data_IF_168400281618
#
_entry.id   IF_168400281618
#
_cell.length_a   1.000
_cell.length_b   1.000
_cell.length_c   1.000
_cell.angle_alpha   90.00
_cell.angle_beta   90.00
_cell.angle_gamma   90.00
#
_symmetry.space_group_name_H-M   'P 1'
#
loop_
_entity.id
_entity.type
_entity.pdbx_description
1 polymer ?
#
# COMPACT_ATOMS: atom_id res chain seq x y z
N UNK A 1 -19.04 25.45 -9.64
CA UNK A 1 -20.81 24.63 -9.05
C UNK A 1 -21.86 25.41 -9.56
N UNK A 2 -22.66 24.84 -10.47
CA UNK A 2 -24.21 25.47 -10.82
C UNK A 2 -24.90 24.96 -9.69
N UNK A 3 -25.40 25.98 -8.66
CA UNK A 3 -25.96 25.73 -7.57
C UNK A 3 -27.57 25.27 -7.78
N UNK A 4 -28.24 25.27 -9.01
CA UNK A 4 -29.12 24.97 -9.65
C UNK A 4 -29.07 22.74 -9.94
N UNK A 5 -28.11 22.61 -10.22
CA UNK A 5 -28.16 20.75 -10.57
C UNK A 5 -28.34 20.46 -9.27
N UNK A 6 -29.02 19.27 -8.66
CA UNK A 6 -28.99 18.23 -8.00
C UNK A 6 -28.28 17.04 -8.19
N UNK A 7 -27.10 16.91 -8.29
CA UNK A 7 -26.25 15.95 -8.45
C UNK A 7 -26.59 14.66 -7.21
N UNK A 8 -27.20 14.50 -6.72
CA UNK A 8 -27.97 13.41 -5.96
C UNK A 8 -29.01 12.75 -6.37
N UNK A 9 -29.98 13.52 -7.11
CA UNK A 9 -31.17 13.07 -7.83
C UNK A 9 -30.58 12.47 -9.52
N UNK A 10 -29.60 13.30 -9.78
CA UNK A 10 -28.76 12.83 -10.96
C UNK A 10 -28.01 11.30 -10.90
N UNK A 11 -27.60 11.16 -9.62
CA UNK A 11 -27.14 9.80 -8.90
C UNK A 11 -27.83 8.76 -9.20
N UNK A 12 -28.80 9.19 -8.36
CA UNK A 12 -29.94 8.07 -8.01
C UNK A 12 -30.83 7.82 -9.73
N UNK A 13 -31.12 8.65 -10.38
CA UNK A 13 -31.86 8.41 -11.79
C UNK A 13 -30.43 7.93 -12.70
N UNK A 14 -28.96 7.87 -12.38
CA UNK A 14 -28.70 6.97 -13.13
C UNK A 14 -28.53 5.37 -12.66
N UNK A 15 -28.17 5.42 -11.63
CA UNK A 15 -28.65 4.51 -10.75
C UNK A 15 -29.70 3.74 -11.15
N UNK A 16 -30.88 4.02 -11.19
CA UNK A 16 -32.38 3.44 -11.26
C UNK A 16 -32.30 3.44 -13.17
N UNK A 17 -31.80 3.99 -13.85
CA UNK A 17 -31.97 3.88 -15.28
C UNK A 17 -30.74 2.51 -15.33
N UNK A 18 -29.54 2.47 -14.79
CA UNK A 18 -28.73 1.52 -14.51
C UNK A 18 -29.49 0.34 -14.17
N UNK A 19 -30.04 -0.31 -13.43
CA UNK A 19 -30.83 -1.00 -13.10
C UNK A 19 -31.82 -2.04 -13.99
N UNK A 20 -32.48 -0.67 -15.00
CA UNK A 20 -33.71 -0.65 -15.98
C UNK A 20 -32.76 -1.02 -17.05
N UNK A 21 -31.40 -0.88 -17.29
CA UNK A 21 -31.36 -1.50 -18.58
C UNK A 21 -30.15 -2.69 -18.62
N UNK A 22 -30.22 -3.12 -17.34
CA UNK A 22 -29.09 -4.27 -17.26
C UNK A 22 -29.83 -5.38 -17.89
N UNK A 23 -31.65 -5.28 -18.61
CA UNK A 23 -31.94 -6.17 -19.12
C UNK A 23 -31.82 -6.19 -20.99
N UNK A 24 -30.64 -5.10 -21.41
CA UNK A 24 -30.17 -4.78 -22.54
C UNK A 24 -28.79 -4.87 -22.97
N UNK A 25 -27.77 -5.56 -23.06
CA UNK A 25 -26.35 -6.02 -22.68
C UNK A 25 -26.41 -4.97 -24.37
N UNK A 26 -26.23 -3.87 -24.58
CA UNK A 26 -25.25 -3.43 -25.81
C UNK A 26 -24.36 -1.78 -25.87
N UNK A 27 -24.77 -0.81 -25.90
CA UNK A 27 -24.32 0.54 -25.60
C UNK A 27 -24.04 0.74 -24.46
N UNK A 28 -24.09 0.79 -22.98
CA UNK A 28 -23.87 1.12 -22.28
C UNK A 28 -22.32 2.01 -21.49
N UNK A 29 -21.06 1.33 -22.13
CA UNK A 29 -19.80 1.18 -22.14
C UNK A 29 -19.34 2.96 -22.17
N UNK A 30 -19.78 3.04 -23.21
CA UNK A 30 -19.53 4.72 -23.88
C UNK A 30 -20.10 5.99 -22.91
N UNK A 31 -21.34 5.68 -22.63
CA UNK A 31 -21.84 6.68 -22.02
C UNK A 31 -22.01 7.10 -20.56
N UNK A 32 -21.22 6.04 -19.62
CA UNK A 32 -20.60 6.16 -18.43
C UNK A 32 -19.08 6.66 -18.69
N UNK A 33 -18.58 6.88 -19.60
CA UNK A 33 -17.27 6.68 -19.41
C UNK A 33 -17.09 8.62 -19.94
N UNK A 34 -18.18 9.19 -20.84
CA UNK A 34 -18.52 10.45 -20.88
C UNK A 34 -19.20 11.44 -20.10
N UNK A 35 -19.63 11.00 -18.84
CA UNK A 35 -19.73 11.65 -17.89
C UNK A 35 -19.13 12.07 -16.71
N UNK A 36 -18.33 10.47 -16.11
CA UNK A 36 -17.21 10.73 -15.62
C UNK A 36 -16.05 11.60 -15.88
N UNK A 37 -16.07 11.84 -17.43
CA UNK A 37 -15.10 12.97 -17.68
C UNK A 37 -15.73 13.98 -17.57
N UNK A 38 -16.77 14.23 -18.34
CA UNK A 38 -17.71 15.72 -18.02
C UNK A 38 -17.37 16.74 -16.71
N UNK A 39 -18.03 15.56 -16.05
CA UNK A 39 -17.48 15.85 -14.32
C UNK A 39 -15.91 16.30 -13.96
N UNK A 40 -15.06 15.29 -14.65
CA UNK A 40 -13.53 15.86 -14.50
C UNK A 40 -13.69 17.20 -15.14
N UNK A 41 -14.15 17.55 -15.85
CA UNK A 41 -13.57 18.91 -16.98
C UNK A 41 -14.62 19.89 -15.80
N UNK A 42 -15.36 19.36 -15.08
CA UNK A 42 -15.51 20.76 -13.45
C UNK A 42 -14.89 20.89 -12.95
N UNK A 43 -13.98 20.52 -12.66
CA UNK A 43 -13.27 20.69 -11.48
C UNK A 43 -13.14 20.31 -10.36
N UNK A 44 -14.07 18.83 -10.52
CA UNK A 44 -14.47 18.14 -9.03
C UNK A 44 -14.53 17.02 -9.11
N UNK A 45 -12.80 16.86 -9.05
CA UNK A 45 -12.44 15.08 -9.01
C UNK A 45 -13.00 13.84 -7.89
N UNK A 46 -13.74 14.60 -6.88
CA UNK A 46 -14.06 13.68 -5.48
C UNK A 46 -15.30 12.87 -6.23
N UNK A 47 -16.04 14.14 -6.58
CA UNK A 47 -17.39 13.06 -7.68
C UNK A 47 -17.48 11.89 -8.67
N UNK A 48 -15.66 12.50 -9.66
CA UNK A 48 -15.72 11.43 -10.48
C UNK A 48 -15.20 10.15 -9.78
N UNK A 49 -14.16 10.20 -8.70
CA UNK A 49 -14.21 8.95 -7.79
C UNK A 49 -15.26 8.08 -7.42
N UNK A 50 -16.24 8.78 -7.13
CA UNK A 50 -17.38 8.08 -6.24
C UNK A 50 -18.12 7.77 -7.70
N UNK A 51 -18.44 8.16 -9.14
CA UNK A 51 -19.11 8.02 -10.06
C UNK A 51 -18.31 6.44 -10.08
N UNK A 52 -16.77 6.29 -10.47
CA UNK A 52 -15.70 5.57 -10.83
C UNK A 52 -16.48 4.16 -9.18
N UNK A 53 -16.30 4.72 -8.71
CA UNK A 53 -17.05 3.34 -7.24
C UNK A 53 -18.25 3.11 -7.80
N UNK A 54 -19.29 3.39 -8.16
CA UNK A 54 -20.19 3.32 -8.62
C UNK A 54 -20.09 2.45 -10.06
N UNK A 55 -19.66 2.85 -10.95
CA UNK A 55 -19.14 1.77 -12.16
C UNK A 55 -18.17 0.41 -11.96
N UNK A 56 -17.04 0.23 -10.30
CA UNK A 56 -16.52 -0.82 -10.06
C UNK A 56 -17.61 -1.97 -9.28
N UNK A 57 -18.83 -1.31 -8.27
CA UNK A 57 -19.89 -1.79 -7.66
C UNK A 57 -20.75 -2.73 -9.00
N UNK A 58 -21.01 -1.75 -10.53
CA UNK A 58 -21.41 -2.72 -11.48
C UNK A 58 -20.57 -3.93 -12.37
N UNK A 59 -19.34 -3.69 -12.18
CA UNK A 59 -18.80 -4.45 -13.05
C UNK A 59 -18.34 -5.76 -11.84
N UNK A 60 -18.35 -5.41 -10.90
CA UNK A 60 -18.71 -6.80 -9.89
C UNK A 60 -19.64 -7.16 -9.91
N UNK A 61 -20.95 -6.76 -10.11
CA UNK A 61 -22.41 -7.62 -10.49
C UNK A 61 -22.33 -7.96 -11.59
N UNK A 62 -21.61 -7.75 -12.40
CA UNK A 62 -21.53 -8.54 -13.84
C UNK A 62 -20.48 -9.61 -13.82
N UNK A 63 -19.91 -9.85 -12.57
CA UNK A 63 -18.88 -10.63 -12.63
C UNK A 63 -17.33 -9.99 -13.45
N UNK A 64 -17.59 -9.30 -13.87
CA UNK A 64 -15.95 -8.58 -14.83
C UNK A 64 -15.18 -8.51 -13.88
N UNK A 65 -14.05 -9.44 -13.11
CA UNK A 65 -13.55 -8.89 -12.33
C UNK A 65 -12.55 -7.81 -12.98
N UNK A 66 -11.84 -7.42 -14.02
CA UNK A 66 -10.88 -7.01 -14.78
C UNK A 66 -11.36 -5.74 -14.89
N UNK A 67 -12.91 -5.57 -15.42
CA UNK A 67 -13.49 -4.42 -15.18
C UNK A 67 -13.84 -3.48 -14.10
N UNK A 68 -14.11 -4.39 -12.98
CA UNK A 68 -14.51 -4.11 -11.42
C UNK A 68 -12.97 -3.54 -11.10
N UNK A 69 -11.85 -3.99 -11.25
CA UNK A 69 -10.25 -3.78 -10.81
C UNK A 69 -9.54 -2.22 -11.83
N UNK A 70 -10.18 -2.60 -13.24
CA UNK A 70 -9.72 -1.11 -13.80
C UNK A 70 -10.55 0.04 -13.36
N UNK A 71 -12.28 -0.46 -12.73
CA UNK A 71 -13.08 0.72 -12.75
C UNK A 71 -12.48 1.34 -11.25
N UNK A 72 -11.87 0.99 -9.95
CA UNK A 72 -11.31 0.84 -9.13
C UNK A 72 -10.42 1.10 -8.71
N UNK A 73 -9.39 1.26 -10.12
CA UNK A 73 -7.89 2.44 -9.43
C UNK A 73 -8.39 3.18 -10.77
N UNK A 74 -9.50 3.76 -11.29
CA UNK A 74 -9.95 4.98 -12.30
C UNK A 74 -10.31 5.84 -10.75
N UNK A 75 -11.01 5.17 -9.95
CA UNK A 75 -11.46 5.55 -8.88
C UNK A 75 -10.46 6.23 -7.67
N UNK A 76 -9.47 5.39 -7.36
CA UNK A 76 -8.24 5.68 -6.68
C UNK A 76 -7.72 6.88 -7.58
N UNK A 77 -7.25 6.91 -8.53
CA UNK A 77 -6.47 7.98 -9.20
C UNK A 77 -7.06 9.86 -9.46
N UNK A 78 -8.67 9.35 -9.06
CA UNK A 78 -9.66 10.71 -9.50
C UNK A 78 -9.38 10.89 -7.56
N UNK A 79 -9.24 10.03 -6.89
CA UNK A 79 -9.33 10.84 -5.53
C UNK A 79 -7.69 11.10 -4.90
N UNK A 80 -6.87 10.51 -5.55
CA UNK A 80 -5.30 10.95 -5.45
C UNK A 80 -5.04 12.45 -6.15
N UNK A 81 -6.18 12.51 -7.39
CA UNK A 81 -5.88 13.96 -7.72
C UNK A 81 -6.60 15.15 -7.40
N UNK A 82 -7.88 14.82 -6.78
CA UNK A 82 -8.52 15.33 -5.50
C UNK A 82 -7.94 16.09 -4.34
N UNK A 83 -7.01 15.24 -3.59
CA UNK A 83 -5.92 15.44 -2.75
C UNK A 83 -4.80 16.69 -3.07
N UNK A 84 -4.67 16.39 -4.20
CA UNK A 84 -3.67 17.35 -5.09
C UNK A 84 -4.14 18.43 -5.17
N UNK A 85 -5.02 18.26 -5.97
CA UNK A 85 -6.16 20.10 -5.85
C UNK A 85 -6.56 20.81 -4.55
N UNK A 86 -6.60 19.69 -3.68
CA UNK A 86 -7.17 20.48 -2.22
C UNK A 86 -5.70 20.97 -1.61
N UNK A 87 -4.57 20.50 -2.02
CA UNK A 87 -3.26 20.62 -1.41
C UNK A 87 -2.78 22.32 -2.26
N UNK A 88 -2.94 21.95 -3.84
CA UNK A 88 -2.47 23.35 -4.41
C UNK A 88 -3.09 24.09 -4.27
N UNK A 89 -4.66 24.24 -3.48
CA UNK A 89 -5.83 25.20 -3.13
C UNK A 89 -5.52 26.04 -2.08
N UNK A 90 -5.00 25.24 -1.56
CA UNK A 90 -4.02 25.88 0.48
C UNK A 90 -5.30 24.99 1.01
N UNK A 91 -6.57 24.27 0.29
CA UNK A 91 -7.55 23.70 1.45
C UNK A 91 -6.61 22.41 2.46
N UNK A 92 -7.27 22.79 3.36
CA UNK A 92 -7.21 21.49 4.64
C UNK A 92 -7.41 20.16 4.28
N UNK A 93 -6.44 19.26 4.52
CA UNK A 93 -6.43 17.60 4.12
C UNK A 93 -6.94 17.38 5.51
N UNK A 94 -7.88 16.61 5.49
CA UNK A 94 -8.35 15.96 6.17
C UNK A 94 -8.38 14.12 6.20
N UNK A 95 -7.47 13.84 4.75
CA UNK A 95 -7.03 12.76 4.34
C UNK A 95 -8.14 11.51 3.62
N UNK A 96 -9.60 12.23 3.63
CA UNK A 96 -10.51 11.02 3.38
C UNK A 96 -10.29 10.63 1.87
N UNK A 97 -9.70 11.82 1.53
CA UNK A 97 -9.71 11.14 -0.26
C UNK A 97 -8.44 10.31 -0.64
N UNK A 98 -7.02 10.25 0.41
CA UNK A 98 -5.78 8.96 0.41
C UNK A 98 -6.71 8.04 1.18
N UNK A 99 -7.55 8.05 2.04
CA UNK A 99 -8.31 6.68 2.14
C UNK A 99 -9.39 6.06 1.54
N UNK A 100 -10.01 7.00 0.68
CA UNK A 100 -10.30 6.14 -0.40
C UNK A 100 -9.30 5.53 -1.22
N UNK A 101 -8.43 6.56 -2.02
CA UNK A 101 -7.54 5.89 -2.65
C UNK A 101 -7.06 4.70 -2.23
N UNK A 102 -6.61 4.16 -0.90
CA UNK A 102 -6.07 3.26 -0.05
C UNK A 102 -7.17 2.28 -0.03
N UNK A 103 -8.55 2.50 0.23
CA UNK A 103 -9.28 1.62 -0.08
C UNK A 103 -9.31 1.06 -1.45
N UNK A 104 -9.94 1.63 -2.43
CA UNK A 104 -9.77 1.37 -4.03
C UNK A 104 -8.47 0.75 -4.37
N UNK A 105 -7.39 1.00 -4.23
CA UNK A 105 -6.50 -0.21 -4.15
C UNK A 105 -6.45 -1.26 -3.68
N UNK A 106 -6.73 -1.67 -2.40
CA UNK A 106 -6.56 -2.94 -2.04
C UNK A 106 -7.50 -3.95 -2.34
N UNK A 107 -8.67 -3.20 -2.85
CA UNK A 107 -9.48 -4.13 -3.51
C UNK A 107 -9.57 -4.44 -4.73
N UNK A 108 -8.90 -3.14 -5.71
CA UNK A 108 -8.48 -3.53 -6.98
C UNK A 108 -6.85 -4.57 -7.11
N UNK A 109 -6.37 -4.72 -6.49
CA UNK A 109 -5.33 -5.72 -6.14
C UNK A 109 -6.09 -7.19 -5.51
N UNK A 110 -6.94 -7.12 -4.83
CA UNK A 110 -7.84 -8.62 -4.37
C UNK A 110 -8.34 -8.60 -5.45
N UNK A 111 -8.99 -8.11 -6.52
CA UNK A 111 -9.68 -8.98 -7.49
C UNK A 111 -9.05 -9.28 -8.65
N UNK A 112 -7.73 -9.13 -8.92
CA UNK A 112 -7.00 -8.87 -9.55
C UNK A 112 -5.91 -9.97 -9.50
N UNK A 113 -5.98 -11.00 -10.14
CA UNK A 113 -4.61 -12.74 -9.94
C UNK A 113 -3.78 -12.51 -10.48
N UNK A 114 -3.48 -11.44 -11.05
CA UNK A 114 -1.91 -11.37 -11.68
C UNK A 114 -0.92 -10.74 -10.58
N UNK A 115 0.01 -11.55 -10.35
CA UNK A 115 0.82 -11.17 -9.01
C UNK A 115 1.90 -10.02 -9.36
N UNK A 116 2.53 -9.44 -11.14
CA UNK A 116 3.17 -8.49 -10.39
C UNK A 116 2.22 -6.93 -10.64
N UNK A 117 1.04 -7.23 -11.34
CA UNK A 117 0.21 -5.83 -11.56
C UNK A 117 -0.25 -5.57 -10.01
N UNK A 118 -0.45 -6.76 -9.24
CA UNK A 118 -0.81 -6.72 -7.91
C UNK A 118 0.14 -5.95 -6.63
N UNK A 119 1.64 -6.19 -7.19
CA UNK A 119 2.84 -5.47 -6.63
C UNK A 119 2.69 -4.10 -6.86
N UNK A 120 2.88 -3.91 -8.22
CA UNK A 120 2.69 -2.57 -8.64
C UNK A 120 1.69 -1.37 -8.05
N UNK A 121 0.29 -2.09 -7.65
CA UNK A 121 -0.78 -1.47 -6.95
C UNK A 121 -0.54 -1.40 -5.50
N UNK A 122 -0.30 -2.42 -4.94
CA UNK A 122 0.02 -2.52 -3.07
C UNK A 122 0.88 -1.52 -2.80
N UNK A 123 2.10 -1.21 -3.82
CA UNK A 123 3.45 -0.51 -3.99
C UNK A 123 2.90 0.47 -3.61
N UNK A 124 1.73 1.25 -4.45
CA UNK A 124 1.67 2.66 -4.71
C UNK A 124 0.87 2.93 -2.80
N UNK A 125 -0.25 2.06 -2.96
CA UNK A 125 -1.23 2.25 -1.55
C UNK A 125 0.09 1.78 -0.29
N UNK A 126 0.63 1.35 -0.67
CA UNK A 126 1.86 1.32 1.13
C UNK A 126 2.53 2.34 1.29
N UNK A 127 2.90 3.36 0.31
CA UNK A 127 3.74 4.66 0.18
C UNK A 127 2.92 5.61 0.69
N UNK A 128 1.43 5.60 0.10
CA UNK A 128 0.55 6.62 0.28
C UNK A 128 -0.15 6.36 2.37
N UNK A 129 0.13 5.42 2.32
CA UNK A 129 -0.09 4.49 3.86
C UNK A 129 1.27 5.42 4.88
N UNK A 130 2.19 4.98 4.58
CA UNK A 130 3.74 5.75 5.17
C UNK A 130 3.25 6.98 5.27
N UNK A 131 3.24 7.65 3.99
CA UNK A 131 3.06 9.54 3.62
C UNK A 131 2.04 9.96 4.69
N UNK A 132 0.53 9.20 5.18
CA UNK A 132 -0.03 9.26 5.88
C UNK A 132 0.10 8.63 7.38
N UNK A 133 1.37 8.30 8.05
CA UNK A 133 1.96 7.55 9.12
C UNK A 133 1.00 6.70 9.65
N UNK A 134 -0.27 5.70 8.62
CA UNK A 134 -0.42 4.38 9.11
C UNK A 134 0.63 3.48 8.55
N UNK A 135 1.35 3.47 9.74
CA UNK A 135 2.81 2.49 9.44
C UNK A 135 1.90 0.90 10.24
N UNK A 136 0.65 0.55 10.52
CA UNK A 136 0.44 -0.44 11.26
C UNK A 136 -0.29 -0.66 9.56
N UNK A 137 -0.93 -0.01 8.50
CA UNK A 137 -1.78 -0.90 7.56
C UNK A 137 -1.03 -0.56 6.58
N UNK A 138 0.41 -0.06 6.17
CA UNK A 138 1.33 -0.17 5.20
C UNK A 138 2.36 -1.64 5.79
N UNK A 139 2.31 -2.35 6.93
CA UNK A 139 2.85 -3.29 7.37
C UNK A 139 2.19 -4.24 6.95
N UNK A 140 0.98 -4.25 6.93
CA UNK A 140 -0.10 -5.42 6.17
C UNK A 140 0.03 -5.66 4.68
N UNK A 141 -0.16 -4.04 4.10
CA UNK A 141 0.05 -4.37 2.95
C UNK A 141 1.61 -5.09 2.63
N UNK A 142 2.50 -4.48 2.46
CA UNK A 142 4.12 -5.49 2.55
C UNK A 142 3.67 -6.72 2.74
N UNK A 143 3.30 -7.49 3.75
CA UNK A 143 2.95 -8.97 4.28
C UNK A 143 2.22 -9.40 3.47
N UNK A 144 1.38 -9.19 3.01
CA UNK A 144 0.26 -9.23 1.55
C UNK A 144 1.08 -9.34 0.78
N UNK A 145 1.80 -8.35 0.36
CA UNK A 145 2.92 -8.39 -0.59
C UNK A 145 3.65 -9.24 -0.98
N UNK A 146 4.28 -9.60 0.11
CA UNK A 146 5.27 -11.21 0.65
C UNK A 146 4.19 -12.46 0.41
N UNK A 147 3.18 -12.32 0.85
CA UNK A 147 2.36 -13.59 0.51
C UNK A 147 2.29 -14.03 -0.60
N UNK A 148 1.53 -13.22 -1.38
CA UNK A 148 1.85 -13.08 -3.26
C UNK A 148 2.78 -13.21 -3.89
N UNK A 149 4.06 -12.85 -3.38
CA UNK A 149 5.40 -13.24 -3.96
C UNK A 149 5.59 -14.67 -3.56
N UNK A 150 5.69 -15.43 -2.53
CA UNK A 150 6.10 -16.43 -2.35
C UNK A 150 4.63 -17.59 -3.07
N UNK A 151 3.36 -17.09 -2.86
CA UNK A 151 2.52 -18.32 -3.96
C UNK A 151 2.89 -18.19 -5.31
N UNK A 152 3.16 -16.71 -5.91
CA UNK A 152 3.57 -16.84 -7.24
C UNK A 152 4.45 -17.52 -7.67
N UNK A 153 5.83 -17.55 -6.87
CA UNK A 153 7.02 -18.69 -6.65
C UNK A 153 6.77 -20.33 -7.03
N UNK A 154 5.74 -20.37 -5.64
CA UNK A 154 5.12 -21.71 -5.41
C UNK A 154 4.40 -22.34 -6.53
N UNK A 155 3.26 -21.05 -7.40
CA UNK A 155 2.04 -21.70 -7.93
C UNK A 155 2.23 -21.39 -9.59
N UNK A 156 2.86 -20.40 -9.57
CA UNK A 156 2.88 -19.75 -11.51
C UNK A 156 3.99 -19.93 -11.55
N UNK A 157 5.01 -20.32 -11.09
CA UNK A 157 6.46 -20.66 -11.89
C UNK A 157 6.91 -19.16 -12.22
N UNK A 158 6.78 -18.30 -12.10
CA UNK A 158 7.55 -17.15 -11.97
C UNK A 158 8.80 -17.20 -11.98
N UNK A 159 9.86 -16.31 -12.77
CA UNK A 159 11.09 -16.20 -12.43
C UNK A 159 11.48 -15.52 -11.80
N UNK A 160 12.72 -16.02 -10.65
CA UNK A 160 12.72 -14.83 -9.22
C UNK A 160 13.24 -13.16 -9.69
N UNK A 161 13.77 -13.11 -10.90
CA UNK A 161 14.40 -12.14 -11.10
C UNK A 161 12.96 -10.96 -11.32
N UNK A 162 11.64 -11.62 -11.92
CA UNK A 162 10.71 -10.71 -11.69
C UNK A 162 9.70 -10.38 -11.05
N UNK A 163 10.36 -10.34 -9.41
CA UNK A 163 9.82 -9.68 -8.39
C UNK A 163 10.51 -9.53 -7.16
N UNK A 164 12.07 -9.95 -7.81
CA UNK A 164 13.33 -9.93 -7.07
C UNK A 164 13.76 -8.22 -5.77
N UNK A 165 13.34 -7.33 -6.85
CA UNK A 165 13.09 -5.68 -6.37
C UNK A 165 11.99 -5.59 -5.52
N UNK A 166 10.63 -6.31 -6.07
CA UNK A 166 9.65 -6.16 -5.02
C UNK A 166 10.27 -7.10 -3.71
N UNK A 167 10.57 -8.13 -3.59
CA UNK A 167 11.06 -8.85 -2.51
C UNK A 167 12.20 -8.09 -1.51
N UNK A 168 13.36 -7.49 -2.31
CA UNK A 168 14.17 -6.85 -1.34
C UNK A 168 13.23 -5.47 -0.71
N UNK A 169 12.62 -4.75 -1.47
CA UNK A 169 12.06 -3.53 -1.06
C UNK A 169 10.98 -4.06 -0.48
N UNK A 170 10.62 -4.89 -0.07
CA UNK A 170 9.28 -5.73 0.84
C UNK A 170 9.91 -5.77 2.01
N UNK A 171 10.87 -6.44 2.35
CA UNK A 171 11.48 -7.30 3.42
C UNK A 171 12.27 -5.81 4.22
N UNK A 172 12.87 -5.24 3.43
CA UNK A 172 13.40 -4.01 4.38
C UNK A 172 12.26 -3.04 4.48
N UNK A 173 11.24 -2.47 3.62
CA UNK A 173 10.10 -1.70 4.60
C UNK A 173 9.44 -2.81 5.51
N UNK A 174 9.42 -3.86 5.87
CA UNK A 174 8.73 -4.50 7.12
C UNK A 174 8.90 -4.77 8.05
N UNK A 175 10.71 -4.67 7.96
CA UNK A 175 11.44 -4.77 9.32
C UNK A 175 11.34 -3.57 9.51
N UNK A 176 11.67 -2.08 8.75
CA UNK A 176 11.88 -0.95 9.50
C UNK A 176 10.10 -0.67 9.77
N UNK A 177 9.21 -1.31 9.33
CA UNK A 177 8.08 -0.63 10.03
C UNK A 177 7.61 -1.17 11.28
N UNK A 178 7.79 -2.68 11.66
CA UNK A 178 8.41 -3.46 12.15
C UNK A 178 8.92 -2.57 13.65
N UNK A 179 10.19 -2.50 13.67
CA UNK A 179 10.51 -1.85 14.32
C UNK A 179 10.37 -0.30 14.89
N UNK A 180 9.47 0.16 13.92
CA UNK A 180 8.90 1.46 14.51
C UNK A 180 7.37 1.36 14.89
N UNK A 181 6.83 0.42 14.88
CA UNK A 181 5.39 0.00 14.95
C UNK A 181 5.33 -0.44 16.69
N UNK A 182 6.68 -1.52 17.14
CA UNK A 182 6.88 -2.02 18.29
C UNK A 182 7.64 -0.75 19.15
N UNK A 183 6.93 -0.50 20.05
CA UNK A 183 7.63 0.34 21.17
C UNK A 183 9.08 0.33 21.40
N UNK A 184 10.23 1.10 21.69
CA UNK A 184 11.66 0.68 21.81
C UNK A 184 11.73 -0.33 22.87
N UNK A 185 12.94 -1.15 23.11
CA UNK A 185 13.38 -2.17 23.88
C UNK A 185 13.62 -1.52 25.41
N UNK A 186 14.06 -0.67 25.24
CA UNK A 186 13.53 0.44 27.01
C UNK A 186 12.54 0.37 27.47
N UNK A 187 11.66 -0.38 27.15
CA UNK A 187 9.89 0.26 27.60
C UNK A 187 9.26 -0.98 27.42
N UNK A 188 9.94 -2.35 27.18
CA UNK A 188 9.07 -3.84 27.36
C UNK A 188 9.48 -4.66 28.49
N UNK A 189 9.15 -5.51 29.12
CA UNK A 189 9.60 -6.51 29.49
C UNK A 189 8.68 -7.81 28.85
N UNK A 190 9.76 -8.62 28.02
CA UNK A 190 9.09 -9.77 27.54
C UNK A 190 7.92 -9.82 26.75
N UNK A 191 7.77 -8.97 25.43
CA UNK A 191 6.99 -9.50 24.54
C UNK A 191 7.61 -10.34 23.78
N UNK A 192 7.89 -11.59 22.99
CA UNK A 192 7.95 -11.90 21.92
C UNK A 192 6.60 -11.51 20.94
N UNK A 193 7.45 -11.10 19.51
CA UNK A 193 7.02 -10.36 18.85
C UNK A 193 6.35 -11.70 17.84
N UNK A 194 5.08 -12.19 18.51
CA UNK A 194 4.21 -13.46 17.82
C UNK A 194 3.46 -12.44 16.81
N UNK A 195 2.90 -13.53 15.71
CA UNK A 195 2.47 -13.05 14.91
C UNK A 195 2.89 -12.46 13.77
N UNK A 196 2.03 -11.35 13.13
CA UNK A 196 2.19 -10.82 12.23
C UNK A 196 3.57 -9.70 12.40
N UNK A 197 4.12 -9.35 13.16
CA UNK A 197 5.51 -8.50 13.62
C UNK A 197 6.62 -9.81 14.03
N UNK A 198 6.49 -10.99 13.63
CA UNK A 198 7.89 -11.60 13.78
C UNK A 198 8.91 -11.31 13.26
N UNK A 199 9.71 -11.32 13.86
CA UNK A 199 11.63 -11.03 13.28
C UNK A 199 12.09 -12.18 13.56
N UNK A 200 11.72 -13.67 13.85
CA UNK A 200 12.36 -14.70 13.86
C UNK A 200 13.70 -15.15 13.34
N UNK A 201 13.60 -15.00 11.86
CA UNK A 201 14.40 -15.51 11.14
C UNK A 201 15.58 -14.61 11.20
N UNK A 202 15.59 -13.36 12.04
CA UNK A 202 16.84 -12.45 12.00
C UNK A 202 17.30 -13.12 13.30
N UNK A 203 17.21 -13.43 14.30
CA UNK A 203 17.09 -13.38 15.87
C UNK A 203 17.44 -15.18 16.18
N UNK A 204 16.71 -16.42 15.05
CA UNK A 204 17.88 -17.46 15.34
C UNK A 204 18.83 -17.78 15.09
N UNK A 205 19.92 -17.99 15.53
CA UNK A 205 21.54 -18.60 14.98
C UNK A 205 21.82 -18.99 13.74
N UNK A 206 23.17 -18.25 13.12
CA UNK A 206 23.86 -18.89 12.19
C UNK A 206 22.98 -19.62 11.25
N UNK A 207 21.51 -20.23 10.90
CA UNK A 207 21.46 -21.22 9.70
C UNK A 207 20.58 -19.89 8.88
N UNK A 208 20.93 -19.75 7.62
CA UNK A 208 19.87 -19.32 6.63
C UNK A 208 18.90 -19.61 6.64
N UNK A 209 18.07 -18.47 6.28
CA UNK A 209 16.39 -18.95 6.70
C UNK A 209 16.15 -19.81 5.51
N UNK A 210 15.28 -20.82 5.57
CA UNK A 210 14.35 -21.25 4.53
C UNK A 210 14.11 -20.46 3.33
N UNK A 211 14.32 -20.61 2.08
CA UNK A 211 13.52 -20.51 0.87
C UNK A 211 12.23 -20.30 1.06
N UNK A 212 11.46 -20.65 1.91
CA UNK A 212 10.09 -20.78 2.42
C UNK A 212 9.46 -19.32 3.14
N UNK A 213 10.35 -18.93 3.68
CA UNK A 213 10.22 -17.42 3.88
C UNK A 213 10.78 -15.92 3.37
N UNK A 214 10.71 -15.09 3.03
CA UNK A 214 10.56 -13.89 2.38
C UNK A 214 12.54 -13.58 2.89
N UNK A 215 12.47 -13.66 4.14
CA UNK A 215 14.33 -13.23 4.07
C UNK A 215 14.88 -14.76 3.67
N UNK A 216 14.52 -15.26 3.00
CA UNK A 216 15.33 -16.88 3.01
C UNK A 216 15.41 -16.01 1.18
N UNK A 217 14.70 -15.63 0.80
CA UNK A 217 15.08 -15.11 -0.95
C UNK A 217 15.97 -14.14 -0.69
N UNK A 218 16.42 -13.45 0.11
CA UNK A 218 17.07 -11.90 -0.04
C UNK A 218 19.06 -12.77 -0.15
N UNK A 219 19.60 -11.48 -0.51
CA UNK A 219 21.01 -12.01 -0.70
C UNK A 219 21.66 -11.75 0.83
N UNK A 220 22.67 -12.43 0.86
CA UNK A 220 23.72 -12.74 2.35
C UNK A 220 23.78 -11.57 2.93
N UNK A 221 24.34 -10.51 2.38
CA UNK A 221 24.65 -9.15 2.44
C UNK A 221 23.28 -8.07 3.13
N UNK A 222 22.87 -7.88 2.51
CA UNK A 222 21.42 -7.17 2.91
C UNK A 222 21.12 -8.24 4.20
N UNK A 223 20.74 -9.75 4.33
CA UNK A 223 20.16 -10.41 5.11
C UNK A 223 20.60 -9.90 6.61
N UNK A 224 21.97 -10.22 6.72
CA UNK A 224 22.77 -9.83 7.89
C UNK A 224 23.11 -8.30 8.02
N UNK A 225 22.95 -7.09 7.24
CA UNK A 225 22.66 -5.99 7.61
C UNK A 225 21.01 -5.99 8.36
N UNK A 226 20.11 -6.10 8.00
CA UNK A 226 19.06 -6.25 8.56
C UNK A 226 18.86 -6.86 9.83
N UNK A 227 19.61 -7.99 9.82
CA UNK A 227 19.98 -8.80 11.31
C UNK A 227 20.78 -7.76 12.24
N UNK A 228 21.53 -7.23 11.68
CA UNK A 228 22.70 -6.27 12.71
C UNK A 228 21.98 -5.53 13.13
N UNK A 229 21.44 -4.64 12.64
CA UNK A 229 19.87 -3.60 12.31
C UNK A 229 19.25 -3.80 13.67
N UNK A 230 18.05 -4.90 13.81
CA UNK A 230 18.10 -5.48 14.44
C UNK A 230 18.32 -5.49 15.91
N UNK A 231 19.55 -6.34 15.83
CA UNK A 231 20.11 -6.54 16.75
C UNK A 231 20.64 -5.56 17.54
N UNK A 232 20.95 -4.08 16.99
CA UNK A 232 21.32 -2.94 17.16
C UNK A 232 20.21 -2.19 17.91
N UNK A 233 18.89 -2.45 16.88
CA UNK A 233 17.88 -1.94 18.39
C UNK A 233 17.34 -2.66 19.21
N UNK A 234 17.45 -3.87 19.51
CA UNK A 234 16.54 -4.75 20.49
C UNK A 234 17.99 -4.41 21.38
N UNK A 235 18.95 -4.15 21.25
CA UNK A 235 19.84 -4.21 22.46
C UNK A 235 20.27 -2.17 22.67
N UNK A 236 19.70 -1.42 22.20
CA UNK A 236 19.68 -0.16 22.08
C UNK A 236 20.86 0.63 22.03
N UNK A 237 21.60 -0.18 21.23
CA UNK A 237 22.62 0.16 20.79
C UNK A 237 23.03 1.59 19.95
N UNK A 238 22.91 2.65 20.29
CA UNK A 238 22.75 3.93 19.10
C UNK A 238 23.72 3.72 18.14
N UNK A 239 24.95 3.82 18.67
CA UNK A 239 26.56 3.38 18.27
C UNK A 239 26.62 2.47 16.95
N UNK A 240 25.75 1.10 17.21
CA UNK A 240 26.28 -0.19 16.29
C UNK A 240 24.94 -0.09 15.30
N UNK A 241 23.70 0.74 15.57
CA UNK A 241 22.66 1.32 15.04
C UNK A 241 22.70 2.25 14.07
N UNK A 242 23.67 3.16 13.97
CA UNK A 242 24.10 4.04 13.49
C UNK A 242 25.39 4.08 12.23
N UNK A 243 26.03 2.89 13.02
CA UNK A 243 27.32 1.96 11.84
C UNK A 243 26.51 1.26 10.85
N UNK A 244 25.27 0.51 11.44
CA UNK A 244 24.63 -0.35 10.41
C UNK A 244 24.24 0.35 9.33
N UNK A 245 23.34 1.16 9.98
CA UNK A 245 22.09 2.16 8.92
C UNK A 245 23.04 3.21 7.84
N UNK A 246 24.16 3.36 8.46
CA UNK A 246 25.53 3.81 7.48
C UNK A 246 25.49 3.02 6.57
N UNK A 247 26.03 1.47 6.67
CA UNK A 247 26.32 0.40 5.50
C UNK A 247 24.97 -0.30 4.68
N UNK A 248 23.93 -0.14 5.44
CA UNK A 248 22.43 -0.30 4.95
C UNK A 248 22.13 1.21 3.54
N UNK A 249 22.51 2.10 3.24
CA UNK A 249 22.42 3.56 2.73
C UNK A 249 22.34 3.07 1.35
N UNK A 250 23.07 1.93 0.96
CA UNK A 250 23.70 1.44 -0.41
C UNK A 250 22.49 0.70 -0.76
N UNK A 251 21.61 -0.20 -0.18
CA UNK A 251 20.48 -0.92 -0.37
C UNK A 251 19.46 -0.35 -0.22
N UNK A 252 19.13 0.64 0.25
CA UNK A 252 17.27 1.40 0.19
C UNK A 252 17.03 2.93 -0.71
N UNK A 253 16.31 2.53 -0.80
CA UNK A 253 15.32 3.62 -1.52
C UNK A 253 14.98 4.56 -0.76
N UNK A 254 15.02 6.16 -1.43
CA UNK A 254 14.61 7.46 -0.45
C UNK A 254 13.50 7.36 0.79
N UNK A 255 12.90 6.70 0.67
CA UNK A 255 11.92 6.82 0.76
C UNK A 255 11.96 5.70 2.31
N UNK A 256 12.59 4.59 2.31
CA UNK A 256 13.21 3.92 3.55
C UNK A 256 14.24 4.21 4.12
N UNK A 257 15.31 5.27 3.69
CA UNK A 257 15.88 5.89 3.72
C UNK A 257 15.89 7.29 5.36
N UNK A 258 14.34 7.66 4.81
CA UNK A 258 13.41 8.87 5.78
C UNK A 258 13.02 7.40 7.03
N UNK A 259 12.39 6.18 6.93
CA UNK A 259 12.14 5.90 7.93
C UNK A 259 12.84 5.15 9.04
N UNK A 260 14.19 4.85 8.06
CA UNK A 260 15.29 4.52 8.78
C UNK A 260 16.14 5.85 9.86
N UNK A 261 16.03 6.64 9.38
CA UNK A 261 16.16 8.03 10.31
C UNK A 261 14.83 8.37 10.99
N UNK A 262 13.41 8.44 11.05
CA UNK A 262 12.54 8.51 11.91
C UNK A 262 12.85 7.49 13.37
N UNK A 263 13.41 5.78 13.00
CA UNK A 263 13.94 4.68 14.09
C UNK A 263 14.61 5.31 14.42
N UNK A 264 15.74 5.93 13.96
CA UNK A 264 17.10 6.39 14.49
C UNK A 264 16.68 7.70 15.50
N UNK A 265 15.77 8.46 14.85
CA UNK A 265 15.11 9.64 16.17
C UNK A 265 14.64 9.10 17.24
N UNK A 266 13.55 8.21 17.08
CA UNK A 266 12.77 7.33 17.81
C UNK A 266 13.81 6.80 19.63
N UNK A 267 14.65 6.46 18.86
CA UNK A 267 15.74 6.07 19.53
C UNK A 267 16.65 6.78 20.35
N UNK A 268 17.13 7.67 19.97
CA UNK A 268 17.79 8.95 20.75
C UNK A 268 16.78 9.54 21.50
N UNK A 269 15.47 10.18 21.16
CA UNK A 269 14.45 10.79 21.88
C UNK A 269 13.45 10.37 21.85
N UNK A 270 12.75 9.10 23.02
CA UNK A 270 11.61 8.51 22.69
C UNK A 270 10.58 9.21 23.65
N UNK A 271 11.10 10.53 23.41
CA UNK A 271 9.45 11.45 24.39
C UNK A 271 9.20 12.46 23.43
N UNK A 272 10.11 12.39 22.20
CA UNK A 272 10.09 13.81 21.71
C UNK A 272 9.05 13.99 20.41
N UNK A 273 8.00 13.15 20.93
CA UNK A 273 6.82 13.19 20.29
C UNK A 273 5.74 14.15 20.52
#
# INVERSE_FOLDING_TARGET
MNPDVDYANLYRDLSSKFKKKLFRKTNLTEAKDDFAKSLATEDTPEYAGVFALGKAKCEAQLNNAIGEAAALLEAAAWFLRAEENLVLTGGFSVRENLDFFVSCSLKAAKVRTDAPRSMHILSKCARCQIFMRDYVGALTTYQRMQALILDAYATHNYEQELLFDYTKSCEIFRVLLILLTTPPPSLKHDSEQVGAYSLKAYLTGEQVPSESCAAGLLDSDLFLLLRSLIMAYKSSNITELEYTATYLQSHVSLVQRKLLCDLLEELINPLGG
#
